data_IF_015588417628
#
_entry.id   IF_015588417628
#
_cell.length_a   1.000
_cell.length_b   1.000
_cell.length_c   1.000
_cell.angle_alpha   90.00
_cell.angle_beta   90.00
_cell.angle_gamma   90.00
#
_symmetry.space_group_name_H-M   'P 1'
#
loop_
_entity.id
_entity.type
_entity.pdbx_description
1 polymer ?
#
# COMPACT_ATOMS: atom_id res chain seq x y z
N UNK A 1 -21.42 -20.53 12.98
CA UNK A 1 -21.05 -19.16 12.19
C UNK A 1 -20.08 -19.49 11.02
N UNK A 2 -20.72 -18.20 10.01
CA UNK A 2 -19.82 -18.34 8.76
C UNK A 2 -18.39 -17.67 8.83
N UNK A 3 -17.40 -17.83 8.10
CA UNK A 3 -16.20 -17.33 8.36
C UNK A 3 -16.01 -15.93 8.03
N UNK A 4 -15.49 -14.99 8.37
CA UNK A 4 -15.23 -13.68 7.91
C UNK A 4 -13.93 -13.93 7.11
N UNK A 5 -13.87 -13.12 6.01
CA UNK A 5 -12.75 -13.19 5.30
C UNK A 5 -12.22 -11.95 4.49
N UNK A 6 -11.17 -11.36 4.90
CA UNK A 6 -10.28 -10.37 4.36
C UNK A 6 -9.39 -10.74 2.67
N UNK A 7 -9.69 -9.77 1.59
CA UNK A 7 -8.02 -9.86 1.16
C UNK A 7 -7.46 -8.75 1.40
N UNK A 8 -6.35 -8.88 1.49
CA UNK A 8 -4.89 -7.96 1.47
C UNK A 8 -3.54 -7.69 0.33
N UNK A 9 -3.88 -6.56 -0.06
CA UNK A 9 -3.44 -6.90 -1.58
C UNK A 9 -2.56 -5.52 -1.73
N UNK A 10 -1.23 -5.90 -0.53
CA UNK A 10 -0.19 -4.56 -0.62
C UNK A 10 0.92 -4.34 -1.23
N UNK A 11 1.13 -3.59 -1.81
CA UNK A 11 2.20 -2.63 -2.91
C UNK A 11 3.36 -2.74 -2.27
N UNK A 12 4.63 -3.08 -2.55
CA UNK A 12 5.67 -3.01 -2.05
C UNK A 12 6.76 -2.68 -3.54
N UNK A 13 7.70 -1.08 -2.92
CA UNK A 13 8.77 -0.71 -3.92
C UNK A 13 9.53 -1.73 -4.15
N UNK A 14 9.20 -2.46 -4.68
CA UNK A 14 10.43 -3.54 -5.36
C UNK A 14 9.95 -4.34 -6.76
N UNK A 15 10.44 -4.55 -7.77
CA UNK A 15 9.75 -5.43 -9.17
C UNK A 15 11.07 -5.67 -9.58
N UNK A 16 12.11 -5.96 -9.28
CA UNK A 16 13.61 -6.04 -10.26
C UNK A 16 13.87 -7.50 -9.72
N UNK A 17 14.48 -6.98 -7.81
CA UNK A 17 15.21 -7.80 -7.52
C UNK A 17 14.13 -9.50 -6.98
N UNK A 18 14.05 -10.39 -7.09
CA UNK A 18 13.16 -11.70 -7.66
C UNK A 18 13.33 -11.84 -5.77
N UNK A 19 14.50 -12.21 -5.65
CA UNK A 19 14.51 -13.11 -4.46
C UNK A 19 14.00 -12.47 -2.97
N UNK A 20 14.02 -10.87 -2.98
CA UNK A 20 13.45 -9.97 -2.15
C UNK A 20 12.29 -9.78 -2.28
N UNK A 21 11.35 -9.92 -3.28
CA UNK A 21 9.76 -10.04 -3.85
C UNK A 21 9.54 -11.43 -3.11
N UNK A 22 10.31 -12.46 -3.53
CA UNK A 22 9.96 -13.89 -2.60
C UNK A 22 10.35 -13.90 -1.18
N UNK A 23 11.03 -13.81 -0.72
CA UNK A 23 11.11 -13.25 0.58
C UNK A 23 10.04 -12.50 1.25
N UNK A 24 10.25 -11.59 0.63
CA UNK A 24 8.54 -10.41 1.58
C UNK A 24 7.74 -10.97 0.95
N UNK A 25 6.89 -11.58 0.16
CA UNK A 25 6.02 -12.24 -0.41
C UNK A 25 5.54 -13.45 0.43
N UNK A 26 6.36 -14.35 0.44
CA UNK A 26 6.44 -15.71 1.17
C UNK A 26 6.06 -15.72 2.73
N UNK A 27 6.33 -14.43 3.68
CA UNK A 27 6.38 -14.40 5.00
C UNK A 27 4.96 -14.48 5.60
N UNK A 28 3.70 -13.93 4.98
CA UNK A 28 2.24 -14.08 4.93
C UNK A 28 2.00 -15.37 5.04
N UNK A 29 2.52 -16.57 4.26
CA UNK A 29 1.87 -17.71 4.47
C UNK A 29 2.75 -18.53 5.51
N UNK A 30 3.45 -17.67 6.32
CA UNK A 30 3.77 -18.40 8.17
C UNK A 30 3.16 -18.01 9.08
N UNK A 31 1.61 -17.35 8.76
CA UNK A 31 0.32 -17.50 9.69
C UNK A 31 -0.57 -18.31 9.29
N UNK A 32 -0.67 -19.29 10.49
CA UNK A 32 -1.94 -19.99 9.81
C UNK A 32 -2.83 -19.52 9.59
N UNK A 33 -3.75 -20.11 8.45
CA UNK A 33 -5.21 -19.58 8.09
C UNK A 33 -4.87 -18.40 6.79
N UNK A 34 -3.90 -17.85 6.73
CA UNK A 34 -3.39 -17.11 5.48
C UNK A 34 -3.21 -18.18 4.43
N UNK A 35 -3.46 -17.28 3.20
CA UNK A 35 -3.33 -17.86 2.00
C UNK A 35 -3.04 -17.03 0.41
N UNK A 36 -1.48 -17.02 0.30
CA UNK A 36 -1.17 -16.25 -0.65
C UNK A 36 -1.69 -16.17 -2.02
N UNK A 37 -2.50 -15.73 -3.08
CA UNK A 37 -2.76 -15.83 -4.26
C UNK A 37 -2.36 -15.29 -5.51
N UNK A 38 -1.71 -14.49 -5.21
CA UNK A 38 -0.40 -13.55 -6.43
C UNK A 38 0.34 -12.69 -6.04
N UNK A 39 1.13 -12.66 -7.07
CA UNK A 39 2.20 -11.84 -6.94
C UNK A 39 3.10 -11.41 -8.36
N UNK A 40 2.48 -9.83 -8.41
CA UNK A 40 2.87 -9.56 -9.84
C UNK A 40 3.69 -8.54 -9.80
N UNK A 41 4.78 -8.69 -10.56
CA UNK A 41 5.85 -7.70 -9.76
C UNK A 41 5.62 -7.02 -11.29
N UNK A 42 6.37 -5.84 -11.06
CA UNK A 42 6.14 -5.14 -12.60
C UNK A 42 7.97 -4.58 -12.30
N UNK A 43 8.57 -4.73 -13.13
CA UNK A 43 10.02 -4.50 -13.57
C UNK A 43 10.33 -2.50 -13.79
N UNK A 44 9.43 -2.07 -14.91
CA UNK A 44 9.48 -0.93 -15.18
C UNK A 44 8.87 0.15 -14.22
N UNK A 45 7.75 0.09 -13.68
CA UNK A 45 7.25 0.10 -12.37
C UNK A 45 7.71 0.45 -11.12
N UNK A 46 9.05 -1.02 -10.95
CA UNK A 46 9.92 -0.94 -9.70
C UNK A 46 8.49 -1.37 -8.93
N UNK A 47 7.79 -2.17 -8.69
CA UNK A 47 6.80 -2.13 -7.74
C UNK A 47 6.23 -3.79 -7.88
N UNK A 48 6.23 -4.00 -6.36
CA UNK A 48 5.32 -5.95 -7.06
C UNK A 48 4.13 -5.89 -5.90
N UNK A 49 2.81 -5.86 -6.72
CA UNK A 49 1.31 -6.41 -6.37
C UNK A 49 1.19 -7.34 -5.91
N UNK A 50 1.10 -7.51 -4.15
CA UNK A 50 0.99 -9.02 -3.58
C UNK A 50 -0.51 -9.14 -2.83
N UNK A 51 -0.93 -10.42 -3.51
CA UNK A 51 -2.30 -10.96 -2.69
C UNK A 51 -2.58 -12.06 -1.54
N UNK A 52 -2.83 -11.98 -1.04
CA UNK A 52 -3.47 -12.79 0.21
C UNK A 52 -4.65 -12.59 0.61
N UNK A 53 -5.39 -13.88 1.25
CA UNK A 53 -6.59 -13.76 1.92
C UNK A 53 -6.47 -14.68 3.02
N UNK A 54 -7.53 -14.03 3.95
CA UNK A 54 -7.42 -15.38 5.39
C UNK A 54 -8.79 -14.28 6.13
N UNK A 55 -9.01 -14.94 7.62
CA UNK A 55 -9.54 -14.51 8.37
C UNK A 55 -8.78 -13.19 9.32
N UNK A 56 -9.92 -11.84 9.51
CA UNK A 56 -9.18 -10.55 9.74
C UNK A 56 -8.21 -10.18 10.39
N UNK A 57 -7.87 -11.30 11.46
CA UNK A 57 -6.93 -11.02 12.64
C UNK A 57 -5.42 -11.32 11.94
N UNK A 58 -5.56 -12.82 11.43
CA UNK A 58 -4.51 -13.51 11.00
C UNK A 58 -3.86 -13.12 9.52
N UNK A 59 -5.21 -11.91 8.72
CA UNK A 59 -4.54 -11.60 7.40
C UNK A 59 -3.67 -9.88 7.99
N UNK A 60 -4.19 -9.28 9.79
CA UNK A 60 -3.30 -8.38 9.89
C UNK A 60 -2.04 -8.54 10.29
N UNK A 61 -2.26 -10.12 11.23
CA UNK A 61 -0.57 -10.29 11.15
C UNK A 61 0.51 -10.87 10.10
N UNK A 62 -0.08 -10.95 8.67
CA UNK A 62 0.26 -11.35 7.83
C UNK A 62 1.32 -10.35 7.32
N UNK A 63 -0.03 -9.15 7.26
CA UNK A 63 0.42 -8.06 6.76
C UNK A 63 1.62 -7.33 7.54
N UNK A 64 1.45 -7.05 8.72
CA UNK A 64 2.52 -6.82 9.34
C UNK A 64 4.04 -6.90 9.57
N UNK A 65 3.78 -8.77 9.17
CA UNK A 65 5.06 -9.27 8.67
C UNK A 65 5.72 -9.00 7.53
N UNK A 66 4.83 -8.58 6.22
CA UNK A 66 4.99 -8.56 5.41
C UNK A 66 5.69 -7.25 4.76
N UNK A 67 5.04 -5.94 6.02
CA UNK A 67 5.58 -4.68 6.28
C UNK A 67 6.76 -4.32 6.84
N UNK A 68 7.17 -5.36 7.79
CA UNK A 68 8.60 -5.24 8.40
C UNK A 68 9.78 -5.75 7.20
N UNK A 69 9.11 -7.16 7.17
CA UNK A 69 10.12 -7.66 5.79
C UNK A 69 10.50 -6.65 4.70
N UNK A 70 9.33 -5.92 4.52
CA UNK A 70 9.68 -4.83 3.51
C UNK A 70 10.74 -3.88 3.58
N UNK A 71 10.22 -3.14 5.12
CA UNK A 71 11.12 -2.42 5.53
C UNK A 71 12.98 -2.71 5.85
N UNK A 72 13.36 -4.16 6.18
CA UNK A 72 14.41 -4.79 6.38
C UNK A 72 14.78 -5.23 4.97
N UNK A 73 14.26 -5.11 3.90
CA UNK A 73 15.15 -5.53 2.49
C UNK A 73 15.49 -4.53 0.95
N UNK A 74 14.40 -3.51 1.77
CA UNK A 74 13.89 -2.52 0.98
C UNK A 74 14.88 -1.27 1.17
N UNK A 75 15.28 -0.46 0.73
CA UNK A 75 15.86 0.48 1.23
C UNK A 75 15.16 1.98 0.18
N UNK A 76 14.50 2.71 0.71
CA UNK A 76 14.09 3.70 -0.28
C UNK A 76 15.08 4.94 -0.74
N UNK A 77 16.13 5.12 -0.26
CA UNK A 77 16.86 5.96 -0.34
C UNK A 77 17.41 5.78 -1.76
N UNK A 78 17.41 4.53 -2.09
CA UNK A 78 17.81 4.09 -3.68
C UNK A 78 16.91 3.50 -4.64
N UNK A 79 15.31 3.79 -3.84
CA UNK A 79 14.37 3.56 -4.91
C UNK A 79 14.34 4.12 -5.83
N UNK A 80 13.78 3.81 -7.15
CA UNK A 80 13.43 4.72 -8.49
C UNK A 80 12.65 3.96 -9.00
N UNK A 81 11.54 4.32 -9.95
CA UNK A 81 10.31 3.51 -10.68
C UNK A 81 9.30 4.36 -11.05
N UNK A 82 8.77 4.01 -12.32
CA UNK A 82 7.87 4.89 -13.12
C UNK A 82 6.62 5.22 -12.18
N UNK A 83 6.23 4.17 -11.40
CA UNK A 83 4.92 4.26 -10.76
C UNK A 83 5.40 5.11 -9.57
N UNK A 84 4.52 5.98 -8.76
CA UNK A 84 4.15 6.81 -8.12
C UNK A 84 4.24 6.12 -6.69
N UNK A 85 5.15 6.16 -5.58
CA UNK A 85 5.56 5.54 -4.19
C UNK A 85 5.93 6.44 -3.31
N UNK A 86 5.60 6.21 -1.95
CA UNK A 86 5.86 6.93 -0.81
C UNK A 86 6.30 5.97 0.17
N UNK A 87 6.86 4.88 -0.04
CA UNK A 87 7.33 4.09 1.41
C UNK A 87 7.37 2.33 0.16
N UNK A 88 8.29 1.94 1.49
CA UNK A 88 8.85 0.36 1.39
C UNK A 88 7.80 -0.55 0.72
N UNK A 89 6.81 -0.56 2.03
CA UNK A 89 5.55 -0.74 1.43
C UNK A 89 4.58 0.39 1.00
N UNK A 90 4.02 0.76 -0.13
CA UNK A 90 3.56 2.01 -0.57
C UNK A 90 2.36 1.95 -0.01
N UNK A 91 1.65 1.05 -0.03
CA UNK A 91 -0.05 1.09 0.02
C UNK A 91 -0.28 -0.43 0.40
N UNK A 92 -1.19 -0.47 1.99
CA UNK A 92 -1.45 -1.85 2.49
C UNK A 92 -3.12 -2.31 2.42
N UNK A 93 -4.18 -1.61 1.33
CA UNK A 93 -5.74 -1.98 1.13
C UNK A 93 -5.94 -3.46 1.39
N UNK A 94 -7.04 -3.35 2.69
CA UNK A 94 -7.79 -4.40 2.86
C UNK A 94 -9.52 -4.45 1.81
N UNK A 95 -9.59 -5.68 1.93
CA UNK A 95 -10.80 -5.69 0.78
C UNK A 95 -11.65 -7.06 1.63
N UNK A 96 -13.12 -6.42 2.29
CA UNK A 96 -13.93 -7.72 2.51
C UNK A 96 -14.50 -8.30 1.61
N UNK A 97 -14.51 -9.38 1.92
CA UNK A 97 -15.05 -10.52 0.68
C UNK A 97 -15.72 -11.48 1.84
N UNK A 98 -16.25 -11.64 2.40
CA UNK A 98 -17.16 -12.49 2.73
C UNK A 98 -17.60 -12.35 4.34
N UNK A 99 -18.37 -12.51 4.45
CA UNK A 99 -19.53 -11.98 5.83
C UNK A 99 -18.47 -10.54 6.82
N UNK A 100 -18.13 -10.30 6.48
CA UNK A 100 -17.71 -8.70 6.97
C UNK A 100 -18.00 -7.62 6.12
N UNK A 101 -18.53 -6.65 6.64
CA UNK A 101 -18.77 -5.05 6.41
C UNK A 101 -17.52 -4.14 6.31
N UNK A 102 -18.05 -3.39 5.34
CA UNK A 102 -16.71 -2.32 5.49
C UNK A 102 -16.17 -1.29 6.11
N UNK A 103 -17.30 -0.68 7.48
CA UNK A 103 -16.67 -0.24 8.39
C UNK A 103 -15.88 -1.23 8.92
N UNK A 104 -16.17 -2.64 9.22
CA UNK A 104 -15.59 -3.68 10.22
C UNK A 104 -14.21 -3.94 9.53
N UNK A 105 -13.70 -3.49 8.20
CA UNK A 105 -12.81 -4.06 7.85
C UNK A 105 -11.86 -2.37 7.96
N UNK A 106 -12.59 -1.57 7.77
CA UNK A 106 -11.78 -0.07 8.56
C UNK A 106 -11.36 0.11 9.47
N UNK A 107 -11.67 -0.86 10.51
CA UNK A 107 -11.54 -0.91 12.33
C UNK A 107 -10.16 -1.78 11.79
N UNK A 108 -10.41 -2.84 11.40
CA UNK A 108 -9.05 -3.88 11.04
C UNK A 108 -8.08 -3.00 10.62
N UNK A 109 -8.29 -2.34 9.40
CA UNK A 109 -6.80 -1.09 8.85
C UNK A 109 -6.55 -0.19 10.04
N UNK A 110 -7.19 0.30 10.97
CA UNK A 110 -6.39 1.07 11.71
C UNK A 110 -6.11 0.39 12.87
N UNK A 111 -6.42 -0.72 13.19
CA UNK A 111 -5.37 -1.80 13.87
C UNK A 111 -3.89 -1.89 13.23
N UNK A 112 -4.25 -2.15 11.87
CA UNK A 112 -2.74 -2.60 11.20
C UNK A 112 -2.02 -1.14 11.33
N UNK A 113 -2.74 0.00 10.92
CA UNK A 113 -1.65 1.11 11.30
C UNK A 113 -1.18 1.12 12.10
N UNK A 114 -1.80 1.25 13.58
CA UNK A 114 -1.50 1.42 14.95
C UNK A 114 -0.22 0.81 15.08
N UNK A 115 -0.40 -0.84 14.96
CA UNK A 115 0.82 -1.85 15.10
C UNK A 115 1.99 -0.80 14.10
N UNK A 116 1.96 -0.74 12.79
CA UNK A 116 2.69 -0.72 12.17
C UNK A 116 3.49 0.88 12.65
N UNK A 117 2.54 2.12 12.77
CA UNK A 117 3.22 3.21 13.52
C UNK A 117 4.10 2.80 14.42
N UNK A 118 3.23 2.06 15.56
CA UNK A 118 4.31 2.49 17.01
C UNK A 118 5.37 1.07 16.98
N UNK A 119 5.39 -0.19 16.19
CA UNK A 119 6.03 -1.23 16.89
C UNK A 119 7.53 -1.19 15.65
N UNK A 120 7.23 -0.67 14.56
CA UNK A 120 8.19 0.01 13.28
C UNK A 120 8.39 1.36 12.75
N UNK A 121 7.63 2.34 13.60
CA UNK A 121 8.41 3.55 13.72
C UNK A 121 7.64 4.05 12.15
N UNK A 122 7.12 3.48 11.42
CA UNK A 122 6.54 3.96 9.61
C UNK A 122 5.81 4.66 10.04
N UNK A 123 5.97 6.21 9.36
CA UNK A 123 4.54 6.85 9.02
C UNK A 123 3.60 6.54 8.42
N UNK A 124 1.82 6.37 9.40
CA UNK A 124 0.79 5.68 8.51
C UNK A 124 0.15 7.08 8.07
N UNK A 125 -0.69 6.68 7.01
CA UNK A 125 -1.63 7.46 6.70
C UNK A 125 -3.21 6.70 6.10
N UNK A 126 -4.28 6.84 6.76
CA UNK A 126 -5.59 6.11 6.43
C UNK A 126 -5.81 6.90 5.38
N UNK A 127 -6.48 5.84 4.02
CA UNK A 127 -6.81 6.43 3.24
C UNK A 127 -8.76 5.49 2.60
N UNK A 128 -9.39 5.71 1.53
CA UNK A 128 -10.57 5.53 1.13
C UNK A 128 -11.23 5.46 2.72
N UNK A 129 -12.46 4.30 2.89
CA UNK A 129 -13.36 4.23 3.81
C UNK A 129 -12.81 3.83 4.97
N UNK A 130 -10.86 3.84 5.16
CA UNK A 130 -10.44 4.14 6.27
C UNK A 130 -9.72 5.79 7.00
N UNK A 131 -10.55 6.05 5.75
CA UNK A 131 -9.77 7.84 6.10
C UNK A 131 -10.39 8.54 7.49
N UNK A 132 -9.27 9.23 8.16
CA UNK A 132 -9.83 10.33 9.35
C UNK A 132 -10.27 11.47 9.06
N UNK A 133 -9.91 11.85 7.74
CA UNK A 133 -10.30 13.40 7.10
C UNK A 133 -10.35 12.98 5.73
N UNK A 134 -11.53 13.92 5.66
CA UNK A 134 -11.75 14.40 4.22
C UNK A 134 -10.93 14.07 2.98
N UNK A 135 -10.01 14.97 3.30
CA UNK A 135 -8.73 14.99 2.34
C UNK A 135 -7.93 13.47 2.33
N UNK A 136 -7.79 12.81 2.95
CA UNK A 136 -7.15 12.12 3.14
C UNK A 136 -7.73 10.24 2.19
N UNK A 137 -9.25 11.23 1.73
CA UNK A 137 -9.54 10.07 1.10
C UNK A 137 -9.35 9.29 -0.51
N UNK A 138 -8.78 10.30 -1.46
CA UNK A 138 -8.10 10.25 -2.21
C UNK A 138 -6.79 9.76 -1.71
N UNK A 139 -6.41 8.33 -1.98
CA UNK A 139 -5.05 8.14 -1.90
C UNK A 139 -3.80 9.08 -2.57
N UNK A 140 -4.28 9.93 -3.69
CA UNK A 140 -3.60 10.90 -4.34
C UNK A 140 -2.81 11.72 -3.84
N UNK A 141 -3.77 12.29 -2.97
CA UNK A 141 -3.32 13.36 -1.99
C UNK A 141 -2.48 12.66 -0.79
N UNK A 142 -2.17 11.36 -0.34
CA UNK A 142 -1.88 11.19 0.59
C UNK A 142 -0.75 10.72 -0.05
N UNK A 143 -0.31 10.67 -1.75
CA UNK A 143 1.25 10.38 -2.04
C UNK A 143 1.28 11.27 -2.44
N UNK A 144 0.61 12.78 -2.33
CA UNK A 144 1.07 13.48 -3.11
C UNK A 144 2.51 14.22 -2.83
N UNK A 145 3.67 14.93 -3.78
CA UNK A 145 5.17 14.57 -3.20
C UNK A 145 6.04 13.40 -3.39
N UNK A 146 5.50 12.18 -3.19
CA UNK A 146 6.19 10.76 -3.25
C UNK A 146 6.81 10.73 -1.94
N UNK A 147 8.42 9.84 -2.09
CA UNK A 147 8.92 9.49 -1.17
C UNK A 147 9.84 11.01 -0.92
N UNK A 148 9.99 11.74 -2.04
CA UNK A 148 11.05 12.72 -2.02
C UNK A 148 10.04 14.33 -1.35
N UNK A 149 9.12 13.99 -0.86
CA UNK A 149 8.13 14.95 -0.37
C UNK A 149 7.68 15.05 0.80
N UNK A 150 8.42 13.60 1.49
CA UNK A 150 8.18 13.24 2.64
C UNK A 150 8.67 14.16 3.72
N UNK A 151 9.76 14.42 3.66
CA UNK A 151 10.61 15.69 4.48
C UNK A 151 9.87 16.67 5.06
N UNK A 152 8.91 17.12 3.88
CA UNK A 152 7.96 17.81 4.45
C UNK A 152 7.33 18.04 4.57
N UNK A 153 6.58 17.12 4.30
CA UNK A 153 5.09 16.55 4.71
C UNK A 153 4.87 16.14 6.12
N UNK A 154 6.13 15.66 6.28
CA UNK A 154 5.70 15.14 7.91
C UNK A 154 6.10 16.14 9.19
N UNK A 155 6.38 17.12 8.90
CA UNK A 155 6.86 18.39 9.97
C UNK A 155 5.87 19.28 9.63
N UNK A 156 4.65 19.31 8.65
CA UNK A 156 3.75 19.77 8.08
C UNK A 156 2.07 19.38 8.80
N UNK A 157 1.55 20.37 9.90
CA UNK A 157 0.89 20.12 11.02
C UNK A 157 -0.46 19.80 10.01
N UNK A 158 -0.74 19.94 8.77
CA UNK A 158 -2.00 19.68 8.45
C UNK A 158 -2.08 18.36 7.76
N UNK A 159 -0.54 17.85 7.61
CA UNK A 159 0.00 16.21 7.09
C UNK A 159 0.18 15.53 8.02
N UNK A 160 0.41 15.84 9.38
CA UNK A 160 0.63 14.95 10.71
C UNK A 160 0.40 13.65 10.17
N UNK A 161 0.71 12.16 10.39
CA UNK A 161 0.24 10.77 10.41
C UNK A 161 -0.45 10.51 11.27
N UNK A 162 -1.37 9.31 10.71
CA UNK A 162 -2.36 8.50 11.52
C UNK A 162 -2.22 8.18 12.64
N UNK A 163 -0.67 7.38 12.21
CA UNK A 163 -0.15 6.80 13.79
C UNK A 163 1.34 6.81 12.92
N UNK A 164 2.75 6.91 13.74
CA UNK A 164 3.78 6.30 13.43
C UNK A 164 4.81 8.39 13.71
N UNK A 165 5.79 8.19 13.68
CA UNK A 165 6.92 9.39 13.31
C UNK A 165 6.29 10.50 12.75
N UNK A 166 6.09 11.64 13.01
CA UNK A 166 5.95 13.06 12.30
C UNK A 166 6.75 13.30 11.76
N UNK A 167 8.09 13.19 12.17
CA UNK A 167 9.70 13.10 11.82
C UNK A 167 10.15 12.43 10.18
N UNK A 168 11.22 13.12 9.33
CA UNK A 168 12.01 11.93 8.68
C UNK A 168 13.36 11.95 9.35
N UNK A 169 13.38 10.80 10.05
CA UNK A 169 14.29 10.39 10.82
C UNK A 169 14.75 8.83 10.20
N UNK A 170 16.31 8.50 10.36
CA UNK A 170 16.84 6.85 9.49
C UNK A 170 15.98 5.90 9.20
N UNK A 171 14.82 5.68 10.36
CA UNK A 171 13.99 4.34 9.88
C UNK A 171 12.95 4.73 8.73
N UNK A 172 12.32 6.45 8.55
CA UNK A 172 11.63 7.23 7.88
C UNK A 172 12.51 7.19 6.30
N UNK A 173 13.46 7.65 6.54
CA UNK A 173 14.45 7.52 5.03
C UNK A 173 14.77 6.02 4.56
N UNK A 174 14.75 4.88 5.21
CA UNK A 174 14.80 3.55 4.34
C UNK A 174 13.54 2.92 4.22
N UNK A 175 12.49 3.58 5.16
CA UNK A 175 10.94 2.78 4.88
C UNK A 175 10.10 3.62 4.31
N UNK A 176 10.74 4.97 4.25
CA UNK A 176 9.35 5.88 3.49
C UNK A 176 8.29 5.98 4.54
N UNK A 177 6.81 5.68 4.14
CA UNK A 177 5.46 5.93 4.51
C UNK A 177 4.35 5.06 4.19
N UNK A 178 3.74 4.63 4.82
CA UNK A 178 2.66 3.41 4.31
C UNK A 178 0.95 4.22 4.04
N UNK A 179 0.62 3.82 3.04
CA UNK A 179 -0.91 4.34 2.83
C UNK A 179 -1.82 2.90 3.61
N UNK A 180 -2.78 2.63 4.15
CA UNK A 180 -3.86 1.91 4.95
C UNK A 180 -5.14 1.23 5.14
N UNK A 181 -5.58 1.50 3.77
CA UNK A 181 -7.26 1.29 3.74
C UNK A 181 -7.96 0.10 4.33
N UNK A 182 -9.21 0.22 3.89
CA UNK A 182 -10.27 -0.52 3.78
C UNK A 182 -11.14 -0.02 2.10
N UNK A 183 -11.20 -0.51 1.19
CA UNK A 183 -11.60 -0.28 0.22
C UNK A 183 -12.36 -1.63 -0.69
N UNK A 184 -13.39 -1.43 -1.79
CA UNK A 184 -13.99 -2.54 -2.40
C UNK A 184 -12.61 -2.82 -3.16
N UNK A 185 -13.33 -4.00 -3.81
CA UNK A 185 -12.96 -4.78 -5.13
C UNK A 185 -11.65 -4.31 -6.42
N UNK A 186 -10.69 -3.58 -6.83
CA UNK A 186 -10.33 -2.86 -7.29
C UNK A 186 -10.07 -3.58 -8.52
N UNK A 187 -10.18 -3.44 -9.48
CA UNK A 187 -9.71 -4.11 -10.70
C UNK A 187 -8.47 -3.54 -11.28
N UNK A 188 -7.18 -3.87 -11.34
CA UNK A 188 -6.42 -3.25 -12.23
C UNK A 188 -6.41 -3.89 -13.60
N UNK A 189 -6.90 -2.67 -14.51
CA UNK A 189 -6.92 -3.12 -16.07
C UNK A 189 -6.20 -1.60 -16.95
N UNK A 190 -5.29 -2.64 -17.61
CA UNK A 190 -4.55 -1.69 -18.76
C UNK A 190 -4.84 -2.01 -19.91
N UNK A 191 -4.77 -1.57 -20.91
CA UNK A 191 -5.13 -1.33 -22.41
C UNK A 191 -3.96 -1.45 -23.38
N UNK A 192 -3.65 -2.76 -23.95
CA UNK A 192 -2.48 -1.88 -25.24
C UNK A 192 -2.84 -1.27 -26.25
N UNK A 193 -2.35 0.20 -26.55
CA UNK A 193 -2.82 0.67 -27.12
C UNK A 193 -0.99 0.44 -28.41
N UNK A 194 -1.54 -0.03 -30.02
CA UNK A 194 -0.51 0.28 -30.57
C UNK A 194 0.15 1.09 -31.37
N UNK A 195 0.46 2.19 -30.50
CA UNK A 195 1.22 3.05 -30.51
C UNK A 195 2.42 3.65 -29.56
N UNK A 196 3.82 4.06 -30.17
CA UNK A 196 4.76 4.60 -29.03
C UNK A 196 4.45 6.24 -28.27
N UNK A 197 3.45 6.79 -28.73
CA UNK A 197 3.20 7.95 -28.24
C UNK A 197 2.43 7.81 -26.67
N UNK A 198 2.87 8.00 -26.17
CA UNK A 198 2.74 8.37 -24.50
C UNK A 198 1.03 9.59 -24.31
N UNK A 199 1.55 11.02 -25.13
CA UNK A 199 0.64 11.83 -25.31
C UNK A 199 -1.30 10.91 -25.92
N UNK A 200 -0.50 9.92 -26.48
CA UNK A 200 -2.12 9.45 -27.31
C UNK A 200 -2.37 8.61 -26.68
N UNK A 201 -1.66 7.95 -25.57
CA UNK A 201 -1.84 6.96 -24.48
C UNK A 201 -2.78 7.70 -22.88
N UNK A 202 -2.35 8.98 -23.07
CA UNK A 202 -2.53 10.20 -21.88
C UNK A 202 -4.02 10.82 -21.92
N UNK A 203 -3.99 11.05 -23.27
CA UNK A 203 -5.18 11.82 -24.08
C UNK A 203 -6.85 10.40 -24.08
N UNK A 204 -6.66 9.07 -23.83
CA UNK A 204 -7.66 8.41 -23.83
C UNK A 204 -7.61 8.20 -22.66
N UNK A 205 -7.25 7.77 -21.83
CA UNK A 205 -7.12 7.78 -20.45
C UNK A 205 -7.57 8.87 -19.91
N UNK A 206 -7.55 10.24 -19.97
CA UNK A 206 -7.76 11.29 -19.42
C UNK A 206 -9.44 11.52 -20.26
N UNK A 207 -10.40 11.20 -21.23
CA UNK A 207 -11.52 11.38 -22.00
C UNK A 207 -12.33 9.75 -21.27
N UNK A 208 -11.82 8.54 -20.29
CA UNK A 208 -12.08 7.82 -19.94
C UNK A 208 -12.69 7.87 -18.23
N UNK A 209 -11.41 8.63 -17.50
CA UNK A 209 -11.14 8.40 -16.51
C UNK A 209 -12.55 9.08 -15.72
N UNK A 210 -12.80 9.26 -14.60
CA UNK A 210 -13.74 9.66 -13.58
C UNK A 210 -13.42 10.88 -14.02
N UNK A 211 -12.22 11.08 -13.58
CA UNK A 211 -11.34 12.77 -12.91
C UNK A 211 -11.50 13.59 -14.08
N UNK A 212 -12.20 13.42 -15.05
CA UNK A 212 -12.19 14.18 -16.54
C UNK A 212 -10.59 14.72 -16.82
N UNK A 213 -10.92 15.51 -17.57
CA UNK A 213 -9.11 16.31 -18.40
C UNK A 213 -8.73 17.32 -17.05
#
# INVERSE_FOLDING_TARGET
MSKKIIECVPNISEGRDEDKIRIISQIVEEVDGVKLLNVDPGKATNRTVITFVGEPQQVIDAAFLLIQKAQELIDMSKHSGEHPRMGATDVCPLVPIANISMEETAKWAHKLGERVGTELGIPVYHYEAAAKEEKRVNLANCRQGEYEGLSKKLVDADWKPDFGPAEFNKTVEKSGATGISARDFLVAYNVNLNTTSTRRANAVAFDIREGGR
#
